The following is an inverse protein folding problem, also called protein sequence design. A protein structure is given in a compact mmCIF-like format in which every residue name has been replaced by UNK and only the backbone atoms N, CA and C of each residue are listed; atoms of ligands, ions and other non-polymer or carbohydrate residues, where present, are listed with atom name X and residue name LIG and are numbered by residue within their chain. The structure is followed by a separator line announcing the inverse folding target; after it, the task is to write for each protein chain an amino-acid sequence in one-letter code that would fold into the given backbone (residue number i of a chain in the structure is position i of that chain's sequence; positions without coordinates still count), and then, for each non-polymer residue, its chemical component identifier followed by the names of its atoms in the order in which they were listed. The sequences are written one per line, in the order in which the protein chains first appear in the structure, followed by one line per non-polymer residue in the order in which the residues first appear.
data_IF_449014607013
#
_entry.id   IF_449014607013
#
_cell.length_a   1.000
_cell.length_b   1.000
_cell.length_c   1.000
_cell.angle_alpha   90.00
_cell.angle_beta   90.00
_cell.angle_gamma   90.00
#
_symmetry.space_group_name_H-M   'P 1'
#
loop_
_entity.id
_entity.type
_entity.pdbx_description
1 polymer ?
#
# COMPACT_ATOMS: atom_id res chain seq x y z
N UNK A 1 4.30 17.14 -0.50
CA UNK A 1 3.81 15.89 -0.67
C UNK A 1 2.35 16.38 -1.48
N UNK A 2 2.12 16.58 -2.59
CA UNK A 2 1.18 17.09 -3.42
C UNK A 2 -0.46 16.04 -3.11
N UNK A 3 -0.24 14.97 -2.62
CA UNK A 3 -1.02 14.16 -1.85
C UNK A 3 -0.65 13.42 -0.81
N UNK A 4 -2.35 14.00 0.07
CA UNK A 4 -1.92 13.33 1.83
C UNK A 4 -1.79 11.99 2.01
N UNK A 5 -1.48 11.61 2.90
CA UNK A 5 -1.87 9.71 3.28
C UNK A 5 -3.35 10.21 3.55
N UNK A 6 -3.80 8.94 2.79
CA UNK A 6 -5.20 8.42 3.12
C UNK A 6 -5.25 7.84 4.60
N UNK A 7 -6.45 8.30 5.37
CA UNK A 7 -6.24 7.70 6.64
C UNK A 7 -7.64 6.58 6.53
N UNK A 8 -8.21 6.41 5.54
CA UNK A 8 -9.20 5.73 5.36
C UNK A 8 -9.43 5.22 4.07
N UNK A 9 -10.36 4.12 3.86
CA UNK A 9 -10.44 3.08 2.58
C UNK A 9 -11.09 3.95 1.86
N UNK A 10 -11.87 4.97 1.87
CA UNK A 10 -12.65 5.75 1.28
C UNK A 10 -12.19 6.68 0.61
N UNK A 11 -11.15 6.88 1.03
CA UNK A 11 -9.96 7.82 0.53
C UNK A 11 -9.11 7.65 -0.46
N UNK A 12 -8.65 5.98 -0.24
CA UNK A 12 -7.95 5.56 -0.94
C UNK A 12 -9.04 4.97 -2.66
N UNK A 13 -9.59 4.95 -2.12
CA UNK A 13 -10.67 4.72 -3.58
C UNK A 13 -10.48 5.92 -4.36
N UNK A 14 -10.95 7.06 -3.82
CA UNK A 14 -11.16 8.34 -4.33
C UNK A 14 -9.13 8.63 -4.97
N UNK A 15 -8.34 8.21 -4.86
CA UNK A 15 -7.17 8.41 -5.59
C UNK A 15 -7.01 7.71 -6.96
N UNK A 16 -8.33 6.21 -7.20
CA UNK A 16 -8.24 6.15 -8.51
C UNK A 16 -9.00 7.08 -9.72
N UNK A 17 -9.46 8.00 -9.08
CA UNK A 17 -10.21 9.04 -9.76
C UNK A 17 -9.06 10.01 -10.34
N UNK A 18 -7.58 10.03 -9.66
CA UNK A 18 -6.90 10.90 -10.26
C UNK A 18 -5.96 10.00 -11.18
N UNK A 19 -5.24 11.27 -12.17
CA UNK A 19 -4.12 10.99 -12.63
C UNK A 19 -2.96 10.17 -12.02
N UNK A 20 -2.52 8.62 -12.18
CA UNK A 20 -1.58 8.44 -11.89
C UNK A 20 -0.21 8.35 -12.21
N UNK A 21 0.66 9.36 -11.01
CA UNK A 21 1.76 9.48 -10.75
C UNK A 21 2.79 8.66 -9.37
N UNK A 22 3.54 9.12 -9.55
CA UNK A 22 4.47 8.37 -8.38
C UNK A 22 4.69 8.78 -7.19
N UNK A 23 3.79 9.98 -6.69
CA UNK A 23 3.70 10.65 -5.50
C UNK A 23 2.09 9.99 -5.21
N UNK A 24 1.06 9.75 -5.80
CA UNK A 24 0.35 9.08 -5.98
C UNK A 24 0.03 7.72 -5.56
N UNK A 25 1.41 7.06 -6.03
CA UNK A 25 1.35 5.65 -6.02
C UNK A 25 1.68 5.20 -4.38
N UNK A 26 2.89 6.36 -4.20
CA UNK A 26 3.45 6.83 -3.01
C UNK A 26 2.56 6.61 -1.68
N UNK A 27 1.37 7.46 -2.10
CA UNK A 27 0.12 8.04 -1.25
C UNK A 27 -0.85 6.72 -0.78
N UNK A 28 -0.89 6.08 -2.01
CA UNK A 28 -1.74 4.99 -1.74
C UNK A 28 -1.28 4.30 -0.83
N UNK A 29 -0.18 3.43 -0.99
CA UNK A 29 0.73 2.57 -0.47
C UNK A 29 0.65 2.87 0.96
N UNK A 30 1.39 4.67 1.08
CA UNK A 30 1.35 5.13 2.68
C UNK A 30 -0.21 5.01 3.04
N UNK A 31 -1.15 5.22 2.88
CA UNK A 31 -2.82 4.66 3.36
C UNK A 31 -2.99 3.32 3.46
N UNK A 32 -2.46 2.59 2.82
CA UNK A 32 -3.08 1.07 3.17
C UNK A 32 -2.00 1.06 4.36
N UNK A 33 -0.65 1.13 4.52
CA UNK A 33 -0.29 0.62 5.42
C UNK A 33 -0.60 1.69 6.97
N UNK A 34 -0.94 2.85 6.73
CA UNK A 34 -1.19 3.12 8.09
C UNK A 34 -2.98 2.86 8.50
N UNK A 35 -3.96 2.83 7.48
CA UNK A 35 -4.82 1.59 7.92
C UNK A 35 -4.90 0.56 8.54
N UNK A 36 -4.01 -0.07 8.29
CA UNK A 36 -4.09 -1.45 8.76
C UNK A 36 -3.35 -1.62 9.99
N UNK A 37 -2.45 -0.63 10.01
CA UNK A 37 -2.20 -0.44 11.79
C UNK A 37 -3.04 0.37 12.04
N UNK A 38 -4.04 1.26 11.84
CA UNK A 38 -5.24 1.71 12.96
C UNK A 38 -6.12 0.25 13.66
N UNK A 39 -6.02 -0.47 12.32
CA UNK A 39 -6.95 -1.89 12.70
C UNK A 39 -6.36 -2.80 13.60
N UNK A 40 -4.69 -2.53 13.58
CA UNK A 40 -4.32 -3.58 14.58
C UNK A 40 -3.44 -4.62 13.80
N UNK A 41 -3.72 -4.71 11.95
CA UNK A 41 -2.96 -5.39 11.38
C UNK A 41 -0.96 -5.87 11.38
N UNK A 42 -0.72 -6.70 11.89
CA UNK A 42 0.54 -6.85 11.56
C UNK A 42 1.09 -6.75 9.70
N UNK A 43 2.45 -6.54 9.90
CA UNK A 43 3.21 -6.28 8.54
C UNK A 43 3.12 -7.86 7.71
N UNK A 44 2.85 -9.03 8.51
CA UNK A 44 2.82 -10.17 7.57
C UNK A 44 1.56 -10.42 7.06
N UNK A 45 0.31 -10.14 7.71
CA UNK A 45 -0.36 -10.61 7.40
C UNK A 45 -1.27 -9.13 6.32
N UNK A 46 -1.02 -8.00 6.42
CA UNK A 46 -0.52 -6.96 5.48
C UNK A 46 -0.18 -7.46 4.01
N UNK A 47 1.17 -7.85 4.41
CA UNK A 47 2.17 -8.55 3.33
C UNK A 47 1.05 -9.46 2.66
N UNK A 48 0.62 -10.59 3.32
CA UNK A 48 0.05 -11.41 3.28
C UNK A 48 -1.28 -11.32 1.91
N UNK A 49 -2.22 -10.40 2.63
CA UNK A 49 -3.15 -10.00 2.07
C UNK A 49 -2.54 -9.34 0.33
N UNK A 50 -1.22 -8.22 0.07
CA UNK A 50 -1.11 -8.06 -0.88
C UNK A 50 -0.67 -8.61 -1.76
N UNK A 51 -0.21 -9.66 -1.42
CA UNK A 51 0.48 -10.91 -2.38
C UNK A 51 -0.57 -12.16 -2.15
N UNK A 52 -1.47 -11.81 -1.94
CA UNK A 52 -3.00 -13.04 -1.96
C UNK A 52 -3.45 -12.73 -3.09
N UNK A 53 -3.40 -11.69 -4.06
CA UNK A 53 -3.58 -11.74 -5.63
C UNK A 53 -2.74 -12.39 -6.78
N UNK A 54 -2.97 -13.75 -6.29
CA UNK A 54 -1.87 -14.79 -6.55
C UNK A 54 -1.94 -14.77 -8.24
N UNK A 55 -2.59 -14.25 -8.98
CA UNK A 55 -2.69 -14.29 -10.61
C UNK A 55 -1.98 -13.41 -11.07
N UNK A 56 -1.84 -12.18 -10.78
CA UNK A 56 -1.60 -10.81 -11.05
C UNK A 56 0.61 -10.54 -11.41
N UNK A 57 0.99 -11.04 -9.96
CA UNK A 57 2.66 -10.85 -9.87
C UNK A 57 3.51 -12.19 -10.34
N UNK A 58 4.33 -11.72 -11.21
CA UNK A 58 5.36 -13.16 -11.16
C UNK A 58 5.89 -12.99 -10.08
N UNK A 59 6.95 -14.01 -9.61
CA UNK A 59 7.77 -14.25 -8.75
C UNK A 59 8.95 -12.78 -7.85
N UNK A 60 9.52 -12.24 -8.87
CA UNK A 60 10.26 -11.24 -8.75
C UNK A 60 9.91 -10.11 -8.28
N UNK A 61 8.21 -9.49 -8.89
CA UNK A 61 7.51 -8.69 -8.60
C UNK A 61 6.98 -9.07 -7.37
N UNK A 62 6.50 -10.01 -6.77
CA UNK A 62 6.11 -10.55 -5.50
C UNK A 62 7.30 -9.86 -4.40
N UNK A 63 8.71 -10.04 -4.72
CA UNK A 63 9.95 -10.25 -3.61
C UNK A 63 9.86 -8.46 -3.75
N UNK A 64 9.61 -7.62 -4.99
CA UNK A 64 10.04 -6.21 -4.96
C UNK A 64 8.77 -5.54 -3.79
N UNK A 65 7.13 -5.67 -4.41
CA UNK A 65 6.54 -5.86 -3.69
C UNK A 65 6.57 -5.88 -2.08
N UNK A 66 6.83 -7.02 -1.52
CA UNK A 66 6.95 -7.33 0.08
C UNK A 66 8.29 -6.32 0.01
N UNK A 67 9.14 -5.93 -0.24
CA UNK A 67 10.08 -4.83 0.27
C UNK A 67 9.99 -3.62 0.54
N UNK A 68 9.65 -3.12 -0.66
CA UNK A 68 8.70 -2.23 -0.42
C UNK A 68 7.45 -1.94 0.45
N UNK A 69 6.68 -2.96 1.06
CA UNK A 69 5.50 -2.86 2.17
C UNK A 69 6.34 -3.17 3.07
N UNK A 70 7.34 -3.37 3.23
CA UNK A 70 7.83 -3.14 4.56
C UNK A 70 8.76 -2.05 5.09
N UNK A 71 9.56 -1.79 3.61
CA UNK A 71 10.17 -0.44 3.40
C UNK A 71 9.25 0.46 4.24
N UNK A 72 8.22 0.71 3.50
CA UNK A 72 7.46 1.54 3.45
C UNK A 72 6.64 2.17 5.19
N UNK A 73 6.36 0.16 5.65
CA UNK A 73 6.08 0.03 6.86
C UNK A 73 7.65 0.73 8.27
N UNK A 74 7.92 0.55 8.08
CA UNK A 74 9.18 0.72 8.51
C UNK A 74 9.26 2.46 8.85
N UNK A 75 9.24 3.12 7.49
CA UNK A 75 9.25 4.71 7.63
C UNK A 75 8.21 5.30 8.32
N UNK A 76 6.98 4.66 8.28
CA UNK A 76 6.09 5.54 9.33
C UNK A 76 5.41 5.37 10.51
#
# INVERSE_FOLDING_TARGET
MNYPIPASPQEIVDLRQKPVDEELVAAAIAGVINIARQEGQSLDELTAQVLAEDGLLDPAQRSWLSDIVAQAWASL
#
